data_IF_973353460331
#
_entry.id   IF_973353460331
#
_cell.length_a   1.000
_cell.length_b   1.000
_cell.length_c   1.000
_cell.angle_alpha   90.00
_cell.angle_beta   90.00
_cell.angle_gamma   90.00
#
_symmetry.space_group_name_H-M   'P 1'
#
loop_
_entity.id
_entity.type
_entity.pdbx_description
1 polymer ?
#
# COMPACT_ATOMS: atom_id res chain seq x y z
N UNK A 1 66.84 46.68 -55.10
CA UNK A 1 67.17 47.73 -53.87
C UNK A 1 66.54 47.27 -52.93
N UNK A 2 67.54 46.93 -51.43
CA UNK A 2 66.98 47.04 -50.47
C UNK A 2 66.00 46.48 -49.95
N UNK A 3 65.72 45.18 -49.45
CA UNK A 3 66.53 44.55 -48.25
C UNK A 3 65.75 44.93 -46.53
N UNK A 4 64.75 44.52 -45.89
CA UNK A 4 65.46 44.08 -44.29
C UNK A 4 64.44 43.50 -43.91
N UNK A 5 64.60 41.81 -43.05
CA UNK A 5 63.83 41.30 -42.38
C UNK A 5 64.18 42.43 -41.47
N UNK A 6 63.42 42.44 -39.88
CA UNK A 6 63.44 41.33 -38.85
C UNK A 6 62.28 40.39 -38.20
N UNK A 7 62.20 38.93 -37.85
CA UNK A 7 62.35 39.05 -37.03
C UNK A 7 61.28 39.46 -35.57
N UNK A 8 60.49 38.79 -34.97
CA UNK A 8 60.45 38.36 -33.58
C UNK A 8 59.19 37.63 -33.24
N UNK A 9 59.22 36.43 -32.85
CA UNK A 9 58.45 35.66 -32.37
C UNK A 9 57.47 36.42 -31.01
N UNK A 10 56.64 35.76 -31.18
CA UNK A 10 56.33 35.92 -29.53
C UNK A 10 55.19 34.62 -28.93
N UNK A 11 55.69 33.28 -28.97
CA UNK A 11 54.93 32.21 -27.82
C UNK A 11 53.72 33.12 -27.34
N UNK A 12 52.59 32.94 -27.65
CA UNK A 12 51.41 33.09 -26.89
C UNK A 12 50.43 31.65 -26.49
N UNK A 13 51.00 31.38 -25.14
CA UNK A 13 50.15 30.37 -24.75
C UNK A 13 48.83 29.76 -25.05
N UNK A 14 48.86 28.73 -25.01
CA UNK A 14 47.63 27.84 -25.01
C UNK A 14 47.65 27.56 -23.48
N UNK A 15 46.24 28.26 -23.02
CA UNK A 15 45.95 28.01 -21.95
C UNK A 15 44.74 27.06 -21.86
N UNK A 16 45.07 25.54 -21.40
CA UNK A 16 44.64 24.60 -21.06
C UNK A 16 43.59 24.65 -20.16
N UNK A 17 42.07 25.48 -20.44
CA UNK A 17 41.12 25.65 -19.50
C UNK A 17 40.61 24.21 -19.44
N UNK A 18 41.26 23.95 -18.24
CA UNK A 18 40.43 22.61 -16.97
C UNK A 18 38.83 22.66 -16.93
N UNK A 19 38.04 21.75 -18.05
CA UNK A 19 36.87 21.52 -17.69
C UNK A 19 36.65 20.68 -16.81
N UNK A 20 36.11 21.72 -15.59
CA UNK A 20 36.18 20.32 -14.27
C UNK A 20 34.39 20.18 -14.79
N UNK A 21 34.37 18.83 -15.15
CA UNK A 21 33.39 18.02 -14.78
C UNK A 21 32.99 17.55 -13.35
N UNK A 22 32.11 18.59 -12.91
CA UNK A 22 31.29 18.03 -11.51
C UNK A 22 30.41 17.13 -11.74
N UNK A 23 31.11 15.79 -11.95
CA UNK A 23 29.85 15.20 -11.77
C UNK A 23 28.57 14.82 -10.31
N UNK A 24 27.81 15.54 -10.38
CA UNK A 24 26.19 15.60 -10.39
C UNK A 24 26.33 14.25 -9.64
N UNK A 25 26.46 13.38 -8.85
CA UNK A 25 25.91 12.50 -8.44
C UNK A 25 24.47 12.72 -7.84
N UNK A 26 23.53 12.00 -8.81
CA UNK A 26 22.07 11.88 -8.54
C UNK A 26 22.08 10.84 -7.88
N UNK A 27 21.92 10.99 -6.49
CA UNK A 27 21.46 9.96 -5.09
C UNK A 27 19.64 9.52 -5.54
N UNK A 28 19.57 8.47 -6.46
CA UNK A 28 18.61 7.95 -6.06
C UNK A 28 17.70 7.58 -5.10
N UNK A 29 16.82 8.61 -4.21
CA UNK A 29 16.20 8.08 -3.47
C UNK A 29 15.51 6.57 -3.72
N UNK A 30 15.81 5.46 -3.51
CA UNK A 30 15.13 4.29 -3.51
C UNK A 30 13.99 4.09 -2.82
N UNK A 31 12.62 4.57 -3.27
CA UNK A 31 11.69 3.78 -2.68
C UNK A 31 12.04 2.64 -2.13
N UNK A 32 11.45 2.51 -0.92
CA UNK A 32 11.91 1.60 -0.43
C UNK A 32 10.46 0.33 -0.79
N UNK A 33 9.97 -0.41 -1.15
CA UNK A 33 9.42 -1.32 -1.17
C UNK A 33 8.67 -1.58 -0.20
N UNK A 34 7.30 -1.80 0.03
CA UNK A 34 6.20 -1.54 0.85
C UNK A 34 6.66 -2.95 1.16
N UNK A 35 6.44 -2.74 3.19
CA UNK A 35 7.06 -4.43 3.34
C UNK A 35 6.03 -5.58 3.07
N UNK A 36 4.63 -5.08 2.70
CA UNK A 36 3.71 -6.04 2.57
C UNK A 36 3.65 -6.65 1.00
N UNK A 37 4.76 -6.29 0.07
CA UNK A 37 5.29 -6.48 -1.65
C UNK A 37 5.95 -7.83 -1.06
N UNK A 38 6.90 -8.22 0.05
CA UNK A 38 7.49 -9.28 0.38
C UNK A 38 7.00 -10.66 1.03
N UNK A 39 5.22 -10.35 0.95
CA UNK A 39 4.56 -11.62 1.53
C UNK A 39 4.47 -12.83 0.62
N UNK A 40 3.91 -13.74 0.54
CA UNK A 40 3.68 -14.24 -0.40
C UNK A 40 2.22 -14.24 -0.64
N UNK A 41 1.51 -14.61 -1.96
CA UNK A 41 0.02 -14.51 -2.26
C UNK A 41 -0.83 -16.24 -0.90
N UNK A 42 -1.74 -15.92 -0.88
CA UNK A 42 -2.60 -16.83 -0.01
C UNK A 42 -3.69 -17.20 -0.81
N UNK A 43 -4.25 -16.58 -1.42
CA UNK A 43 -5.42 -16.53 -2.18
C UNK A 43 -6.42 -15.27 -2.45
N UNK A 44 -7.43 -15.88 -3.22
CA UNK A 44 -7.99 -14.36 -4.56
C UNK A 44 -9.59 -14.64 -4.44
N UNK A 45 -10.09 -13.94 -4.66
CA UNK A 45 -11.38 -13.56 -5.17
C UNK A 45 -11.94 -12.51 -5.02
N UNK A 46 -13.09 -12.51 -5.59
CA UNK A 46 -13.96 -11.14 -6.21
C UNK A 46 -15.22 -10.97 -5.55
N UNK A 47 -15.17 -9.69 -4.61
CA UNK A 47 -16.19 -9.59 -4.17
C UNK A 47 -17.66 -8.89 -4.90
N UNK A 48 -19.15 -9.48 -4.87
CA UNK A 48 -19.93 -8.56 -5.82
C UNK A 48 -21.07 -8.25 -4.59
N UNK A 49 -21.76 -7.45 -5.45
CA UNK A 49 -23.12 -6.64 -4.62
C UNK A 49 -24.37 -6.87 -5.98
N UNK A 50 -25.22 -8.17 -5.63
CA UNK A 50 -25.82 -8.15 -6.71
C UNK A 50 -25.27 -9.02 -7.70
N UNK A 51 -25.03 -7.82 -8.70
CA UNK A 51 -24.47 -8.17 -10.38
C UNK A 51 -23.09 -7.29 -10.45
N UNK A 52 -22.76 -6.42 -9.77
CA UNK A 52 -21.79 -5.52 -9.57
C UNK A 52 -20.87 -6.02 -8.54
N UNK A 53 -19.45 -6.05 -9.87
CA UNK A 53 -18.13 -6.18 -8.77
C UNK A 53 -17.92 -5.10 -8.02
N UNK A 54 -17.76 -5.07 -6.74
CA UNK A 54 -16.89 -4.06 -6.34
C UNK A 54 -15.62 -3.77 -5.93
N UNK A 55 -14.87 -4.83 -5.88
CA UNK A 55 -13.32 -5.20 -5.48
C UNK A 55 -13.13 -6.59 -5.79
N UNK A 56 -11.68 -6.88 -6.05
CA UNK A 56 -10.89 -7.86 -5.88
C UNK A 56 -9.91 -7.46 -4.85
N UNK A 57 -10.08 -9.25 -4.41
CA UNK A 57 -9.63 -8.96 -2.84
C UNK A 57 -8.56 -10.07 -3.02
N UNK A 58 -7.18 -9.55 -2.30
CA UNK A 58 -5.97 -10.75 -2.31
C UNK A 58 -5.15 -10.54 -0.60
N UNK A 59 -5.35 -11.96 -0.23
CA UNK A 59 -4.55 -12.11 0.63
C UNK A 59 -2.87 -12.63 0.95
N UNK A 60 -2.05 -12.04 1.59
CA UNK A 60 -0.45 -12.26 1.63
C UNK A 60 -0.54 -12.90 3.12
N UNK A 61 0.51 -13.78 3.40
CA UNK A 61 1.45 -13.87 4.48
C UNK A 61 2.52 -14.33 4.36
N UNK A 62 3.22 -14.60 5.23
CA UNK A 62 4.60 -14.74 5.53
C UNK A 62 4.66 -16.19 4.68
N UNK A 63 3.93 -16.81 4.96
CA UNK A 63 4.57 -18.08 4.67
C UNK A 63 3.43 -18.99 2.98
N UNK A 64 2.65 -17.97 2.71
CA UNK A 64 1.74 -18.09 1.97
C UNK A 64 0.55 -19.34 1.64
N UNK A 65 0.39 -19.60 3.40
CA UNK A 65 -0.60 -19.93 3.89
C UNK A 65 -1.45 -19.09 5.07
N UNK A 66 -2.82 -19.36 5.16
CA UNK A 66 -3.49 -18.68 5.89
C UNK A 66 -3.42 -19.55 7.11
N UNK A 67 -3.16 -18.61 8.73
CA UNK A 67 -3.15 -19.16 9.68
C UNK A 67 -3.73 -17.78 10.91
N UNK A 68 -5.30 -18.06 10.97
CA UNK A 68 -5.78 -17.11 12.12
C UNK A 68 -4.87 -16.94 13.01
N UNK A 69 -4.55 -15.30 13.21
CA UNK A 69 -3.56 -14.84 14.00
C UNK A 69 -2.05 -14.46 13.86
N UNK A 70 -1.42 -15.19 12.89
CA UNK A 70 -0.14 -15.53 12.42
C UNK A 70 0.05 -14.56 11.60
N UNK A 71 0.63 -13.47 12.15
CA UNK A 71 1.48 -12.35 11.57
C UNK A 71 2.76 -12.18 10.82
N UNK A 72 3.25 -11.91 10.09
CA UNK A 72 2.51 -10.36 8.62
C UNK A 72 1.44 -11.06 8.22
N UNK A 73 0.96 -10.29 8.02
CA UNK A 73 -0.76 -10.77 6.97
C UNK A 73 -0.56 -9.09 6.09
N UNK A 74 -1.07 -9.38 4.93
CA UNK A 74 -1.41 -8.28 4.31
C UNK A 74 -2.86 -8.58 3.44
N UNK A 75 -3.73 -7.67 3.19
CA UNK A 75 -5.54 -7.67 2.44
C UNK A 75 -5.32 -6.83 1.39
N UNK A 76 -5.11 -6.76 0.72
CA UNK A 76 -5.34 -5.63 -0.87
C UNK A 76 -6.79 -5.71 -1.15
N UNK A 77 -7.32 -4.73 -1.21
CA UNK A 77 -9.10 -4.11 -2.11
C UNK A 77 -8.10 -3.65 -3.64
N UNK A 78 -8.78 -4.15 -4.89
CA UNK A 78 -8.50 -3.82 -5.96
C UNK A 78 -9.87 -3.59 -6.32
N UNK A 79 -10.01 -1.87 -6.36
CA UNK A 79 -11.84 -1.34 -6.49
C UNK A 79 -12.36 -2.11 -7.72
N UNK A 80 -12.99 -2.20 -8.28
CA UNK A 80 -13.51 -1.84 -9.63
C UNK A 80 -14.83 -0.95 -9.84
N UNK A 81 -14.96 0.04 -9.35
CA UNK A 81 -16.09 1.49 -9.30
C UNK A 81 -15.48 2.56 -8.18
N UNK A 82 -15.96 3.67 -8.51
CA UNK A 82 -15.87 4.62 -7.45
C UNK A 82 -16.95 4.20 -5.73
N UNK A 83 -16.21 4.69 -5.00
CA UNK A 83 -17.04 4.28 -3.56
C UNK A 83 -16.52 5.65 -2.77
N UNK A 84 -16.95 6.05 -1.78
CA UNK A 84 -17.11 7.67 -1.24
C UNK A 84 -17.08 6.88 0.27
N UNK A 85 -15.37 7.70 0.58
CA UNK A 85 -15.32 7.01 2.00
C UNK A 85 -15.74 7.24 2.91
N UNK A 86 -17.01 7.64 3.24
CA UNK A 86 -18.17 7.79 4.07
C UNK A 86 -19.39 6.13 3.93
N UNK A 87 -19.21 5.91 2.44
CA UNK A 87 -19.99 4.42 2.35
C UNK A 87 -19.23 3.04 2.74
N UNK A 88 -17.72 3.32 2.72
CA UNK A 88 -16.33 2.62 2.76
C UNK A 88 -16.88 2.60 4.68
N UNK A 89 -16.91 3.50 5.27
CA UNK A 89 -16.74 3.45 6.71
C UNK A 89 -18.49 2.87 7.35
N UNK A 90 -19.30 3.35 6.69
CA UNK A 90 -20.68 2.76 6.78
C UNK A 90 -20.83 1.52 6.78
N UNK A 91 -19.95 0.72 5.43
CA UNK A 91 -20.05 -0.59 5.50
C UNK A 91 -18.82 -1.42 6.30
N UNK A 92 -18.01 -0.77 6.77
CA UNK A 92 -17.11 -1.47 7.60
C UNK A 92 -17.89 -1.78 9.38
N UNK A 93 -18.76 -0.14 9.77
CA UNK A 93 -19.33 0.00 11.12
C UNK A 93 -20.01 -1.54 11.05
N UNK A 94 -21.14 -2.03 10.00
CA UNK A 94 -22.42 -2.58 9.38
C UNK A 94 -21.46 -4.02 10.02
N UNK A 95 -20.40 -4.42 9.49
CA UNK A 95 -19.64 -5.30 9.09
C UNK A 95 -19.52 -5.93 10.94
N UNK A 96 -18.92 -5.21 11.68
CA UNK A 96 -18.29 -5.09 12.67
C UNK A 96 -19.63 -5.38 13.50
N UNK A 97 -20.58 -4.44 13.58
CA UNK A 97 -21.41 -4.95 14.12
C UNK A 97 -22.52 -6.24 13.97
N UNK A 98 -22.40 -6.64 12.62
CA UNK A 98 -23.19 -8.15 12.44
C UNK A 98 -22.07 -9.00 12.78
N UNK A 99 -20.81 -8.78 13.10
CA UNK A 99 -20.25 -9.74 13.15
C UNK A 99 -19.77 -10.31 15.10
N UNK A 100 -20.30 -9.13 15.70
CA UNK A 100 -20.40 -8.69 17.24
C UNK A 100 -18.76 -8.56 17.30
N UNK A 101 -18.18 -7.80 16.82
CA UNK A 101 -16.84 -7.09 17.07
C UNK A 101 -16.56 -5.59 17.44
N UNK A 102 -15.71 -5.81 18.80
CA UNK A 102 -15.76 -4.53 19.25
C UNK A 102 -16.93 -3.88 20.24
N UNK A 103 -16.99 -3.40 20.93
CA UNK A 103 -17.87 -2.41 21.81
C UNK A 103 -18.09 -1.32 20.82
N UNK A 104 -19.38 -0.43 21.26
CA UNK A 104 -19.78 0.56 20.80
C UNK A 104 -18.61 1.70 20.81
N UNK A 105 -17.78 1.81 22.24
CA UNK A 105 -16.91 2.82 22.05
C UNK A 105 -15.62 2.77 21.15
N UNK A 106 -15.54 1.14 21.13
CA UNK A 106 -14.20 0.65 19.98
C UNK A 106 -14.45 1.13 18.75
N UNK A 107 -15.68 0.58 18.41
CA UNK A 107 -15.99 1.02 17.02
C UNK A 107 -16.20 1.84 16.64
N UNK A 108 -16.63 3.17 17.17
CA UNK A 108 -16.35 4.74 17.11
C UNK A 108 -14.96 4.86 17.16
N UNK A 109 -14.54 4.77 17.71
CA UNK A 109 -12.91 5.36 17.97
C UNK A 109 -11.99 4.66 16.82
N UNK A 110 -12.57 3.50 16.04
CA UNK A 110 -11.66 3.02 15.70
C UNK A 110 -12.23 3.27 13.79
N UNK A 111 -13.39 3.65 13.81
CA UNK A 111 -13.99 4.65 12.31
C UNK A 111 -13.24 6.01 12.29
N UNK A 112 -13.31 6.39 13.26
CA UNK A 112 -12.79 7.94 13.63
C UNK A 112 -11.11 8.33 13.33
N UNK A 113 -10.65 6.89 13.47
CA UNK A 113 -9.20 6.61 12.74
C UNK A 113 -9.13 6.53 11.76
N UNK A 114 -10.38 5.76 11.18
CA UNK A 114 -10.00 5.51 9.68
C UNK A 114 -10.85 6.33 8.94
N UNK A 115 -11.86 7.16 9.37
CA UNK A 115 -11.91 8.56 8.54
C UNK A 115 -11.06 9.25 8.65
N UNK A 116 -9.78 9.54 9.30
CA UNK A 116 -8.89 10.42 9.00
C UNK A 116 -7.73 10.05 8.40
N UNK A 117 -7.87 8.88 7.78
CA UNK A 117 -6.85 7.81 7.06
C UNK A 117 -7.25 7.39 5.45
N UNK A 118 -8.74 7.53 5.04
CA UNK A 118 -9.07 6.87 4.09
C UNK A 118 -9.31 7.39 2.86
N UNK A 119 -9.11 7.81 1.71
CA UNK A 119 -10.19 8.90 1.05
C UNK A 119 -10.85 8.16 0.67
N UNK A 120 -11.90 8.46 -0.36
CA UNK A 120 -12.51 8.53 -1.65
C UNK A 120 -11.63 7.72 -2.44
N UNK A 121 -12.22 6.20 -2.83
CA UNK A 121 -11.84 5.29 -3.86
C UNK A 121 -12.29 5.43 -5.37
N UNK A 122 -11.77 5.14 -6.22
CA UNK A 122 -11.81 4.83 -7.87
C UNK A 122 -11.96 3.56 -8.35
N UNK A 123 -12.32 3.24 -9.47
CA UNK A 123 -11.80 2.00 -9.96
C UNK A 123 -10.49 1.73 -10.52
N UNK A 124 -9.97 0.51 -10.25
CA UNK A 124 -8.46 0.55 -10.27
C UNK A 124 -7.63 1.31 -8.81
N UNK A 125 -8.35 1.63 -8.00
CA UNK A 125 -7.22 1.69 -6.90
C UNK A 125 -7.37 0.97 -5.66
N UNK A 126 -6.42 0.44 -5.28
CA UNK A 126 -5.66 -0.47 -4.41
C UNK A 126 -5.50 0.11 -2.98
N UNK A 127 -6.32 -0.60 -2.35
CA UNK A 127 -6.23 -0.36 -0.73
C UNK A 127 -5.63 -1.39 0.05
N UNK A 128 -4.21 -1.28 0.15
CA UNK A 128 -3.74 -2.68 1.31
C UNK A 128 -3.88 -2.13 2.85
N UNK A 129 -4.09 -3.19 3.53
CA UNK A 129 -4.18 -3.28 5.01
C UNK A 129 -3.17 -4.27 5.23
N UNK A 130 -1.84 -3.99 5.69
CA UNK A 130 -1.15 -4.87 6.52
C UNK A 130 -1.08 -5.10 7.63
N UNK A 131 -0.81 -6.27 8.34
CA UNK A 131 -0.55 -6.12 9.50
C UNK A 131 0.74 -6.83 9.95
N UNK A 132 1.58 -6.06 11.10
CA UNK A 132 3.22 -6.47 11.22
C UNK A 132 3.24 -7.22 12.18
N UNK A 133 4.29 -8.06 12.27
CA UNK A 133 4.33 -9.04 13.42
C UNK A 133 4.06 -8.63 15.13
N UNK A 134 4.14 -7.53 15.14
CA UNK A 134 2.89 -6.98 16.68
C UNK A 134 2.26 -6.80 16.64
N UNK A 135 1.66 -6.98 15.21
CA UNK A 135 0.03 -6.61 14.98
C UNK A 135 -0.86 -5.58 15.12
N UNK A 136 0.42 -4.41 14.75
CA UNK A 136 -0.20 -3.04 14.52
C UNK A 136 -0.67 -3.22 13.00
N UNK A 137 -1.25 -2.37 12.58
CA UNK A 137 -2.26 -2.14 11.68
C UNK A 137 -1.58 -1.24 10.39
N UNK A 138 -1.41 -0.85 9.36
CA UNK A 138 -0.98 -0.49 8.30
C UNK A 138 -1.55 -0.12 6.99
N UNK A 139 -2.21 0.84 6.81
CA UNK A 139 -2.81 1.11 5.29
C UNK A 139 -2.11 2.19 4.49
N UNK A 140 -2.24 1.74 3.13
CA UNK A 140 -1.51 1.73 2.15
C UNK A 140 -2.67 1.80 1.06
N UNK A 141 -2.59 3.24 0.39
CA UNK A 141 -2.79 3.95 -0.65
C UNK A 141 -1.78 3.94 -2.04
N UNK A 142 -2.37 2.51 -2.86
CA UNK A 142 -1.22 2.46 -4.01
C UNK A 142 -0.08 2.12 -3.49
N UNK A 143 1.54 2.60 -3.41
CA UNK A 143 2.25 2.66 -3.07
C UNK A 143 2.67 3.88 -2.06
N UNK A 144 1.35 4.73 -1.60
CA UNK A 144 1.94 5.76 -0.28
C UNK A 144 1.04 5.14 0.77
N UNK A 145 1.90 4.99 1.77
CA UNK A 145 1.30 4.79 3.28
C UNK A 145 -0.10 6.07 3.89
N UNK A 146 -0.98 5.74 4.44
CA UNK A 146 -1.50 6.65 4.62
C UNK A 146 -1.54 6.60 6.25
N UNK A 147 -1.35 5.19 6.97
CA UNK A 147 -0.95 5.68 8.43
C UNK A 147 -0.94 4.23 9.42
N UNK A 148 -1.26 3.93 10.53
CA UNK A 148 -1.10 2.83 11.44
C UNK A 148 -2.21 2.78 11.93
N UNK A 149 -2.38 2.27 12.80
CA UNK A 149 -3.25 1.83 14.05
C UNK A 149 -2.36 0.54 15.03
N UNK A 150 -1.80 1.23 15.79
CA UNK A 150 -1.18 0.49 17.04
C UNK A 150 -2.04 -0.91 17.75
N UNK A 151 -3.35 -1.11 17.27
CA UNK A 151 -4.31 -1.79 17.85
C UNK A 151 -4.55 -3.18 17.40
N UNK A 152 -3.77 -4.29 18.06
CA UNK A 152 -4.14 -5.75 17.70
C UNK A 152 -5.28 -6.18 17.65
N UNK A 153 -6.23 -5.65 18.60
CA UNK A 153 -7.91 -5.88 18.80
C UNK A 153 -8.27 -5.32 17.38
N UNK A 154 -8.39 -3.98 16.66
CA UNK A 154 -8.43 -3.81 15.51
C UNK A 154 -8.44 -4.03 14.33
N UNK A 155 -6.77 -4.79 14.46
CA UNK A 155 -6.37 -5.48 13.64
C UNK A 155 -6.99 -6.79 13.12
N UNK A 156 -7.26 -7.16 14.24
CA UNK A 156 -7.55 -8.89 13.84
C UNK A 156 -9.45 -8.73 13.93
N UNK A 157 -9.69 -7.51 14.43
CA UNK A 157 -11.69 -7.07 13.69
C UNK A 157 -11.38 -7.05 12.21
N UNK A 158 -10.00 -5.97 12.09
CA UNK A 158 -10.74 -5.50 10.06
C UNK A 158 -10.64 -6.53 9.73
N UNK A 159 -9.59 -7.39 9.60
CA UNK A 159 -9.87 -8.70 8.91
C UNK A 159 -10.88 -9.35 8.95
N UNK A 160 -10.90 -9.48 10.01
CA UNK A 160 -12.36 -10.65 10.48
C UNK A 160 -13.53 -10.34 9.79
N UNK A 161 -13.51 -9.35 8.95
CA UNK A 161 -15.13 -8.70 8.42
C UNK A 161 -14.65 -10.23 6.86
N UNK A 162 -13.41 -9.95 6.24
CA UNK A 162 -13.05 -11.24 5.19
C UNK A 162 -13.14 -12.91 5.54
N UNK A 163 -12.33 -12.46 6.77
CA UNK A 163 -12.23 -13.79 7.24
C UNK A 163 -12.59 -14.60 8.47
N UNK A 164 -13.29 -14.13 8.87
CA UNK A 164 -14.46 -15.15 9.57
C UNK A 164 -14.79 -16.10 9.37
N UNK A 165 -15.64 -16.97 9.84
CA UNK A 165 -16.17 -18.25 9.39
C UNK A 165 -17.63 -17.63 8.79
N UNK A 166 -18.37 -16.96 9.68
CA UNK A 166 -18.82 -15.85 9.23
C UNK A 166 -19.65 -14.69 9.04
N UNK A 167 -18.61 -14.84 7.98
CA UNK A 167 -18.20 -13.26 6.98
C UNK A 167 -19.65 -13.18 6.17
N UNK A 168 -19.87 -12.25 5.52
CA UNK A 168 -20.66 -11.88 4.51
C UNK A 168 -21.11 -12.59 3.38
N UNK A 169 -19.73 -13.18 3.39
CA UNK A 169 -19.35 -13.89 1.42
C UNK A 169 -18.53 -15.06 2.09
N UNK A 170 -19.04 -16.67 2.59
CA UNK A 170 -18.04 -17.34 3.12
C UNK A 170 -17.49 -17.84 2.03
N UNK A 171 -17.83 -17.94 0.40
CA UNK A 171 -17.35 -18.16 -0.68
C UNK A 171 -16.05 -17.44 -1.02
N UNK A 172 -15.98 -16.08 -1.06
CA UNK A 172 -14.67 -15.19 -0.97
C UNK A 172 -14.01 -15.69 0.64
N UNK A 173 -14.06 -15.89 1.50
CA UNK A 173 -13.53 -15.98 2.63
C UNK A 173 -12.75 -17.47 2.55
N UNK A 174 -13.82 -18.76 1.67
CA UNK A 174 -12.62 -19.96 1.70
C UNK A 174 -11.69 -19.70 0.28
N UNK A 175 -11.79 -18.85 -0.38
CA UNK A 175 -11.27 -17.95 -1.62
C UNK A 175 -9.86 -17.71 -1.32
N UNK A 176 -9.79 -16.93 0.07
CA UNK A 176 -8.98 -15.61 0.43
C UNK A 176 -8.00 -16.82 1.29
N UNK A 177 -8.92 -17.64 2.33
CA UNK A 177 -7.60 -18.50 3.07
C UNK A 177 -7.11 -19.76 2.04
N UNK A 178 -7.33 -19.62 0.51
CA UNK A 178 -6.99 -20.78 0.31
C UNK A 178 -7.39 -21.99 -0.16
N UNK A 179 -8.50 -22.01 0.53
CA UNK A 179 -9.51 -23.46 0.37
C UNK A 179 -10.09 -23.72 -0.88
N UNK A 180 -10.21 -24.53 -1.43
CA UNK A 180 -11.11 -24.68 -2.94
C UNK A 180 -12.55 -24.21 -2.12
#
# INVERSE_FOLDING_TARGET
>A
MNWKTPTTGIWGGINPQLLAFTLFAATAVQASAAPWQQLRPVGQGEMNWLWFKLYDATLYSASGHYQPGHYPQALTLTYARSIEREDLLSATAAEWQRLGLGSDAERQRWLGQLAALWPDVQAGDKLTFYVDKGGAGHFWWQEKSLGTLADPQFSAAFLAIWLADNSRDPALTRRLRGQP
#
